data_IF_275190762740
#
_entry.id   IF_275190762740
#
_cell.length_a   1.000
_cell.length_b   1.000
_cell.length_c   1.000
_cell.angle_alpha   90.00
_cell.angle_beta   90.00
_cell.angle_gamma   90.00
#
_symmetry.space_group_name_H-M   'P 1'
#
loop_
_entity.id
_entity.type
_entity.pdbx_description
1 polymer ?
#
# COMPACT_ATOMS: atom_id res chain seq x y z
N UNK A 1 -27.59 -24.68 4.43
CA UNK A 1 -27.34 -24.08 5.01
C UNK A 1 -27.80 -22.76 5.60
N UNK A 2 -29.15 -22.74 6.35
CA UNK A 2 -29.62 -21.28 6.11
C UNK A 2 -28.86 -19.70 6.77
N UNK A 3 -28.18 -19.43 6.01
CA UNK A 3 -27.31 -18.15 6.53
C UNK A 3 -28.63 -17.68 7.32
N UNK A 4 -28.36 -17.77 8.28
CA UNK A 4 -28.50 -17.12 9.47
C UNK A 4 -27.68 -15.66 9.20
N UNK A 5 -27.70 -14.53 8.96
CA UNK A 5 -27.90 -13.87 7.88
C UNK A 5 -27.61 -12.76 9.07
N UNK A 6 -26.68 -13.35 9.70
CA UNK A 6 -26.54 -11.79 11.19
C UNK A 6 -26.74 -10.32 10.76
N UNK A 7 -27.86 -9.89 10.97
CA UNK A 7 -28.35 -8.80 10.22
C UNK A 7 -27.39 -7.65 11.58
N UNK A 8 -26.51 -7.59 11.49
CA UNK A 8 -25.55 -6.51 11.75
C UNK A 8 -26.06 -5.10 11.40
N UNK A 9 -27.06 -4.55 12.46
CA UNK A 9 -27.28 -3.35 11.69
C UNK A 9 -26.68 -2.01 12.64
N UNK A 10 -25.77 -1.26 11.52
CA UNK A 10 -25.42 -0.34 11.94
C UNK A 10 -25.50 1.65 11.33
N UNK A 11 -25.98 2.09 11.54
CA UNK A 11 -26.32 3.48 11.07
C UNK A 11 -24.80 4.90 10.82
N UNK A 12 -24.02 4.23 10.33
CA UNK A 12 -23.07 5.10 10.11
C UNK A 12 -23.32 6.92 9.66
N UNK A 13 -24.41 7.04 9.22
CA UNK A 13 -24.70 7.92 9.26
C UNK A 13 -25.57 8.94 9.60
N UNK A 14 -26.30 7.90 10.69
CA UNK A 14 -27.28 8.28 11.94
C UNK A 14 -25.95 8.76 13.20
N UNK A 15 -25.44 7.62 13.40
CA UNK A 15 -24.35 7.06 14.66
C UNK A 15 -23.68 8.19 14.96
N UNK A 16 -23.85 9.35 15.14
CA UNK A 16 -22.67 10.35 15.14
C UNK A 16 -21.92 10.16 16.71
N UNK A 17 -22.45 9.47 17.36
CA UNK A 17 -21.67 9.39 19.13
C UNK A 17 -20.04 8.47 18.69
N UNK A 18 -19.65 7.75 17.61
CA UNK A 18 -19.20 7.14 17.37
C UNK A 18 -17.95 8.14 16.95
N UNK A 19 -17.71 9.24 16.84
CA UNK A 19 -16.97 10.09 16.49
C UNK A 19 -16.78 11.22 17.30
N UNK A 20 -17.25 10.98 18.56
CA UNK A 20 -16.93 11.58 19.73
C UNK A 20 -15.51 11.18 20.41
N UNK A 21 -14.62 12.17 20.67
CA UNK A 21 -13.48 11.64 21.10
C UNK A 21 -13.02 10.51 22.33
N UNK A 22 -12.21 9.70 22.15
CA UNK A 22 -12.73 8.86 23.56
C UNK A 22 -13.34 7.49 23.26
N UNK A 23 -14.27 7.19 22.14
CA UNK A 23 -15.44 6.71 22.31
C UNK A 23 -14.58 5.22 21.48
N UNK A 24 -14.04 5.66 20.43
CA UNK A 24 -12.98 4.87 19.67
C UNK A 24 -11.86 4.01 20.60
N UNK A 25 -11.39 4.36 21.43
CA UNK A 25 -10.05 3.99 21.95
C UNK A 25 -11.21 3.08 23.45
N UNK A 26 -12.15 3.40 24.04
CA UNK A 26 -13.21 2.67 24.86
C UNK A 26 -13.57 1.21 24.09
N UNK A 27 -14.24 1.46 22.85
CA UNK A 27 -14.50 -0.21 22.02
C UNK A 27 -13.46 -0.62 21.96
N UNK A 28 -11.86 0.33 21.64
CA UNK A 28 -10.99 -0.38 21.19
C UNK A 28 -10.29 -1.67 22.47
N UNK A 29 -10.19 -0.96 23.38
CA UNK A 29 -9.76 -1.51 24.63
C UNK A 29 -10.95 -2.96 24.84
N UNK A 30 -12.15 -2.69 24.84
CA UNK A 30 -13.57 -3.35 25.15
C UNK A 30 -13.08 -5.06 23.70
N UNK A 31 -12.83 -4.58 22.95
CA UNK A 31 -12.35 -5.91 21.93
C UNK A 31 -11.23 -6.06 22.06
N UNK A 32 -9.87 -5.62 22.41
CA UNK A 32 -8.77 -6.39 22.81
C UNK A 32 -9.03 -7.23 24.71
N UNK A 33 -9.84 -6.84 25.11
CA UNK A 33 -10.26 -7.56 26.24
C UNK A 33 -10.90 -8.50 25.47
N UNK A 34 -11.57 -8.73 24.90
CA UNK A 34 -12.89 -9.48 24.44
C UNK A 34 -12.01 -10.85 23.58
N UNK A 35 -11.03 -10.12 22.74
CA UNK A 35 -9.82 -10.65 21.78
C UNK A 35 -8.53 -11.56 22.96
N UNK A 36 -8.73 -11.03 23.58
CA UNK A 36 -7.81 -11.90 24.70
C UNK A 36 -8.41 -13.07 25.42
N UNK A 37 -9.93 -13.03 25.35
CA UNK A 37 -10.52 -14.23 26.04
C UNK A 37 -10.86 -15.26 24.43
N UNK A 38 -11.13 -15.03 23.40
CA UNK A 38 -11.41 -15.64 22.32
C UNK A 38 -9.58 -16.23 22.25
N UNK A 39 -10.14 -17.53 21.49
CA UNK A 39 -8.58 -18.27 20.29
C UNK A 39 -8.53 -17.05 19.36
N UNK A 40 -7.46 -16.49 18.85
CA UNK A 40 -6.88 -16.24 17.83
C UNK A 40 -7.25 -16.27 16.59
N UNK A 41 -8.13 -15.57 16.04
CA UNK A 41 -8.54 -15.61 14.77
C UNK A 41 -7.92 -15.78 13.44
N UNK A 42 -8.26 -16.73 12.63
CA UNK A 42 -7.92 -16.98 11.42
C UNK A 42 -7.14 -16.25 10.90
N UNK A 43 -6.08 -16.40 10.41
CA UNK A 43 -4.89 -15.45 9.80
C UNK A 43 -5.54 -14.92 8.39
N UNK A 44 -5.85 -13.42 8.17
CA UNK A 44 -6.55 -12.87 6.65
C UNK A 44 -5.78 -13.02 6.02
N UNK A 45 -4.33 -13.42 5.91
CA UNK A 45 -3.25 -13.75 4.91
C UNK A 45 -3.71 -15.01 4.14
N UNK A 46 -4.58 -15.95 5.10
CA UNK A 46 -5.44 -16.92 4.18
C UNK A 46 -6.13 -17.40 3.69
N UNK A 47 -6.81 -15.52 3.33
CA UNK A 47 -8.14 -15.69 2.77
C UNK A 47 -7.79 -15.47 1.41
N UNK A 48 -6.27 -15.55 0.99
CA UNK A 48 -6.26 -14.76 -0.36
C UNK A 48 -5.44 -15.93 -0.80
N UNK A 49 -5.39 -16.81 -1.90
CA UNK A 49 -4.12 -17.68 -2.25
C UNK A 49 -2.97 -17.12 -2.66
N UNK A 50 -2.18 -17.39 -2.40
CA UNK A 50 -0.51 -17.03 -2.71
C UNK A 50 -0.77 -16.98 -4.26
N UNK A 51 -0.67 -16.13 -5.33
CA UNK A 51 0.07 -15.86 -6.55
C UNK A 51 1.46 -15.99 -6.69
N UNK A 52 1.18 -17.15 -7.80
CA UNK A 52 2.48 -17.75 -7.72
C UNK A 52 3.15 -16.94 -9.56
N UNK A 53 3.69 -15.67 -9.36
CA UNK A 53 4.04 -15.09 -10.51
C UNK A 53 4.86 -16.01 -11.13
N UNK A 54 4.71 -15.66 -12.60
CA UNK A 54 5.98 -16.24 -13.41
C UNK A 54 5.42 -17.38 -13.69
N UNK A 55 5.15 -18.52 -13.35
CA UNK A 55 4.61 -19.27 -13.67
C UNK A 55 5.00 -20.39 -15.29
N UNK A 56 4.88 -19.36 -16.13
CA UNK A 56 5.21 -19.35 -17.79
C UNK A 56 6.41 -19.29 -17.85
N UNK A 57 7.55 -18.33 -17.50
CA UNK A 57 8.96 -17.96 -17.22
C UNK A 57 9.63 -18.61 -16.47
N UNK A 58 10.35 -19.26 -16.42
CA UNK A 58 11.44 -20.11 -15.61
C UNK A 58 13.04 -19.26 -15.05
N UNK A 59 13.06 -18.21 -16.31
CA UNK A 59 14.14 -16.95 -16.33
C UNK A 59 13.63 -16.32 -15.27
N UNK A 60 12.51 -15.68 -15.55
CA UNK A 60 11.58 -14.57 -14.75
C UNK A 60 11.79 -15.12 -12.60
N UNK A 61 10.92 -16.37 -12.97
CA UNK A 61 11.01 -16.97 -11.71
C UNK A 61 12.29 -16.83 -10.97
N UNK A 62 13.34 -17.34 -11.66
CA UNK A 62 15.08 -17.20 -10.71
C UNK A 62 15.45 -16.18 -10.19
N UNK A 63 15.09 -15.36 -11.49
CA UNK A 63 15.03 -13.70 -11.37
C UNK A 63 14.60 -13.38 -10.12
N UNK A 64 12.82 -13.88 -9.95
CA UNK A 64 12.09 -13.22 -8.63
C UNK A 64 12.92 -13.77 -7.43
N UNK A 65 13.26 -15.31 -7.05
CA UNK A 65 13.59 -15.56 -5.88
C UNK A 65 15.45 -15.13 -6.03
N UNK A 66 16.12 -14.76 -6.74
CA UNK A 66 17.16 -14.16 -6.81
C UNK A 66 16.50 -12.84 -6.16
N UNK A 67 16.06 -12.09 -6.58
CA UNK A 67 15.50 -10.73 -5.75
C UNK A 67 14.93 -10.89 -4.59
N UNK A 68 13.94 -12.07 -4.14
CA UNK A 68 13.58 -12.20 -3.20
C UNK A 68 14.78 -12.75 -2.00
N UNK A 69 15.98 -13.59 -2.34
CA UNK A 69 17.22 -13.48 -1.76
C UNK A 69 18.53 -12.40 -1.09
N UNK A 70 17.58 -11.17 -2.31
CA UNK A 70 18.47 -9.51 -2.23
C UNK A 70 19.54 -9.86 -2.87
N UNK A 71 19.74 -10.88 -3.87
CA UNK A 71 21.30 -10.80 -4.39
C UNK A 71 20.99 -9.86 -5.58
N UNK A 72 22.35 -9.12 -5.22
CA UNK A 72 22.65 -8.18 -6.78
C UNK A 72 22.90 -9.32 -8.09
N UNK A 73 22.92 -7.95 -8.99
CA UNK A 73 22.57 -8.93 -10.29
C UNK A 73 23.79 -9.12 -10.56
N UNK A 74 24.80 -10.41 -10.72
CA UNK A 74 25.68 -10.53 -11.57
C UNK A 74 25.49 -12.17 -12.59
N UNK A 75 26.39 -11.57 -13.84
CA UNK A 75 27.03 -10.21 -13.88
C UNK A 75 26.55 -8.96 -13.98
N UNK A 76 27.23 -8.04 -13.30
CA UNK A 76 26.57 -6.55 -14.21
C UNK A 76 27.42 -6.22 -15.70
N UNK A 77 26.20 -5.82 -16.43
CA UNK A 77 26.65 -5.58 -17.99
C UNK A 77 27.96 -5.00 -18.35
N UNK A 78 28.64 -6.28 -18.55
CA UNK A 78 30.45 -6.28 -18.73
C UNK A 78 30.51 -5.46 -19.97
N UNK A 79 30.81 -3.80 -19.73
CA UNK A 79 30.90 -2.54 -20.83
C UNK A 79 32.74 -2.82 -21.05
N UNK A 80 32.95 -3.92 -20.85
CA UNK A 80 35.11 -4.16 -20.76
C UNK A 80 34.96 -4.30 -22.44
N UNK A 81 34.32 -5.07 -22.60
CA UNK A 81 34.86 -5.39 -24.35
C UNK A 81 34.25 -4.47 -25.18
N UNK A 82 33.86 -3.47 -25.02
CA UNK A 82 33.54 -2.26 -26.02
C UNK A 82 34.86 -1.26 -26.01
N UNK A 83 35.51 -0.70 -24.76
CA UNK A 83 36.33 -0.13 -24.51
C UNK A 83 37.31 -0.59 -25.27
N UNK A 84 37.69 0.33 -25.69
CA UNK A 84 39.15 0.44 -26.84
C UNK A 84 40.52 0.46 -25.62
N UNK A 85 41.43 0.32 -25.11
CA UNK A 85 42.29 0.46 -24.57
C UNK A 85 43.35 0.70 -25.90
N UNK A 86 44.10 2.12 -25.82
CA UNK A 86 45.31 2.32 -26.94
C UNK A 86 46.35 1.22 -26.60
N UNK A 87 46.79 1.16 -27.58
CA UNK A 87 48.11 0.27 -27.63
C UNK A 87 49.15 0.95 -26.70
N UNK A 88 49.62 0.05 -25.88
CA UNK A 88 50.69 0.82 -25.08
C UNK A 88 51.86 2.11 -26.24
N UNK A 89 51.89 2.77 -26.08
CA UNK A 89 53.25 3.50 -26.95
C UNK A 89 53.53 3.96 -25.56
N UNK A 90 54.90 3.54 -24.54
CA UNK A 90 55.24 4.74 -24.02
C UNK A 90 57.12 4.78 -24.89
N UNK A 91 57.04 5.84 -25.01
CA UNK A 91 58.07 6.65 -25.57
C UNK A 91 58.47 7.79 -24.71
N UNK A 92 59.48 7.69 -23.73
CA UNK A 92 60.06 8.76 -22.81
C UNK A 92 61.53 8.73 -22.46
N UNK A 93 61.94 9.37 -23.31
CA UNK A 93 63.30 9.79 -23.14
C UNK A 93 63.72 10.84 -24.28
N UNK A 94 63.81 12.45 -24.39
CA UNK A 94 63.51 13.08 -23.25
C UNK A 94 64.07 14.32 -23.98
N UNK A 95 63.40 15.42 -24.47
CA UNK A 95 63.78 16.69 -24.05
C UNK A 95 63.50 18.21 -23.74
N UNK A 96 63.65 19.07 -22.98
CA UNK A 96 63.24 20.02 -22.15
C UNK A 96 62.43 20.99 -22.97
N UNK A 97 61.11 21.40 -21.82
CA UNK A 97 61.17 22.40 -21.48
C UNK A 97 59.47 23.02 -20.61
N UNK A 98 59.86 23.74 -19.62
CA UNK A 98 58.54 23.96 -18.98
C UNK A 98 57.55 25.31 -19.12
N UNK A 99 56.73 25.29 -18.78
CA UNK A 99 55.36 24.91 -17.50
C UNK A 99 53.86 25.51 -18.03
N UNK A 100 52.78 25.00 -17.59
CA UNK A 100 51.69 26.15 -16.78
C UNK A 100 50.54 24.83 -16.33
N UNK A 101 50.23 25.04 -15.26
CA UNK A 101 49.01 25.12 -14.24
C UNK A 101 47.93 24.14 -14.52
N UNK A 102 47.25 23.53 -13.40
CA UNK A 102 45.67 23.05 -12.84
C UNK A 102 45.23 22.62 -12.64
N UNK A 103 45.39 21.71 -11.43
CA UNK A 103 44.47 21.54 -10.62
C UNK A 103 43.25 20.97 -11.07
N UNK A 104 42.61 19.70 -10.15
CA UNK A 104 42.52 19.86 -8.78
C UNK A 104 42.23 18.18 -8.07
N UNK A 105 42.72 17.72 -7.01
CA UNK A 105 42.04 16.75 -6.21
C UNK A 105 41.39 15.83 -6.49
N UNK A 106 42.35 14.68 -5.88
CA UNK A 106 42.37 13.89 -4.79
C UNK A 106 40.84 12.87 -4.00
N UNK A 107 41.16 11.65 -4.25
CA UNK A 107 41.67 10.97 -2.69
C UNK A 107 42.14 9.39 -2.72
N UNK A 108 42.80 9.21 -1.76
CA UNK A 108 43.88 7.73 -1.98
C UNK A 108 43.49 7.47 -0.18
N UNK A 109 43.07 6.13 0.15
CA UNK A 109 44.32 5.61 1.20
C UNK A 109 44.66 4.29 0.51
N UNK A 110 46.47 4.17 0.21
CA UNK A 110 46.92 3.48 0.93
C UNK A 110 46.74 2.16 1.95
N UNK A 111 46.94 0.84 1.26
CA UNK A 111 47.93 -0.12 1.76
C UNK A 111 48.35 -1.00 0.81
N UNK A 112 50.02 -0.99 0.90
CA UNK A 112 50.99 -2.13 0.70
C UNK A 112 50.07 -3.52 0.07
N UNK A 113 50.57 -3.74 -0.96
CA UNK A 113 51.46 -4.92 -1.88
C UNK A 113 52.32 -5.24 -2.28
N UNK A 114 53.87 -5.63 -2.10
CA UNK A 114 54.53 -6.32 -2.95
C UNK A 114 54.64 -5.97 -4.48
N UNK A 115 56.34 -5.49 -4.41
CA UNK A 115 56.85 -5.94 -6.04
C UNK A 115 56.50 -7.48 -7.01
N UNK A 116 55.20 -7.15 -7.87
CA UNK A 116 55.29 -7.57 -8.77
C UNK A 116 55.36 -6.87 -10.39
N UNK A 117 57.16 -7.34 -10.90
CA UNK A 117 57.20 -6.45 -12.03
C UNK A 117 56.09 -7.10 -13.05
N UNK A 118 55.25 -6.14 -13.26
CA UNK A 118 54.61 -6.31 -14.62
C UNK A 118 55.31 -5.62 -15.58
N UNK A 119 56.06 -6.90 -16.53
CA UNK A 119 57.25 -6.84 -17.38
C UNK A 119 56.11 -6.13 -18.43
N UNK A 120 56.35 -4.86 -18.90
CA UNK A 120 55.63 -4.09 -19.39
C UNK A 120 56.38 -4.16 -21.42
N UNK A 121 55.63 -5.62 -21.51
CA UNK A 121 56.44 -6.42 -23.18
C UNK A 121 55.52 -5.21 -24.05
N UNK A 122 56.39 -3.96 -24.67
CA UNK A 122 56.14 -3.73 -25.74
C UNK A 122 56.37 -4.23 -26.76
N UNK A 123 55.09 -4.75 -27.56
CA UNK A 123 54.80 -5.60 -28.52
C UNK A 123 55.76 -5.04 -30.07
N UNK A 124 57.05 -5.36 -29.71
CA UNK A 124 58.16 -4.91 -31.16
C UNK A 124 56.89 -6.05 -32.09
N UNK A 125 57.18 -5.59 -33.51
CA UNK A 125 56.38 -6.81 -34.32
C UNK A 125 57.68 -7.52 -34.54
N UNK A 126 58.06 -7.74 -33.76
CA UNK A 126 58.96 -9.16 -33.68
C UNK A 126 58.93 -10.51 -33.82
N UNK A 127 58.86 -11.51 -34.96
CA UNK A 127 57.81 -12.25 -35.30
C UNK A 127 58.52 -13.54 -34.19
N UNK A 128 58.94 -13.33 -32.93
CA UNK A 128 59.35 -14.78 -32.32
C UNK A 128 59.08 -14.97 -30.95
N UNK A 129 57.93 -14.58 -30.38
CA UNK A 129 57.23 -15.40 -29.56
C UNK A 129 55.63 -15.50 -29.70
N UNK A 130 55.16 -17.04 -29.91
CA UNK A 130 54.04 -16.90 -29.54
C UNK A 130 53.24 -15.92 -29.46
N UNK A 131 52.95 -15.89 -27.56
CA UNK A 131 51.88 -15.23 -26.89
C UNK A 131 52.11 -13.81 -27.68
N UNK A 132 52.81 -12.77 -28.31
CA UNK A 132 52.63 -11.51 -28.89
C UNK A 132 51.86 -11.58 -30.28
N UNK A 133 52.08 -12.33 -30.90
CA UNK A 133 50.69 -13.07 -32.24
C UNK A 133 49.51 -12.92 -31.52
N UNK A 134 49.25 -13.85 -30.67
CA UNK A 134 47.87 -13.86 -30.03
C UNK A 134 47.15 -12.77 -29.59
N UNK A 135 48.17 -11.69 -28.93
CA UNK A 135 47.91 -10.41 -28.64
C UNK A 135 47.57 -9.39 -29.59
N UNK A 136 47.90 -9.46 -30.83
CA UNK A 136 47.95 -8.54 -31.80
C UNK A 136 46.58 -9.34 -32.60
N UNK A 137 46.41 -10.35 -32.73
CA UNK A 137 45.00 -10.97 -33.45
C UNK A 137 43.84 -10.29 -32.05
N UNK A 138 44.18 -10.54 -31.08
CA UNK A 138 42.65 -10.19 -30.26
C UNK A 138 42.67 -9.14 -30.26
N UNK A 139 43.60 -8.14 -30.54
CA UNK A 139 43.35 -6.37 -30.69
C UNK A 139 42.88 -6.11 -32.04
N UNK A 140 43.23 -6.77 -32.68
CA UNK A 140 42.58 -6.52 -34.36
C UNK A 140 41.16 -7.65 -34.38
N UNK A 141 40.80 -8.24 -33.95
CA UNK A 141 39.71 -8.70 -33.19
C UNK A 141 38.58 -7.82 -32.29
N UNK A 142 39.29 -7.29 -31.95
CA UNK A 142 38.51 -6.22 -30.88
C UNK A 142 38.25 -4.65 -31.61
N UNK A 143 38.92 -4.82 -32.80
CA UNK A 143 39.05 -3.39 -33.40
C UNK A 143 38.13 -3.74 -34.71
N UNK A 144 38.11 -4.57 -35.57
CA UNK A 144 36.62 -5.26 -36.19
C UNK A 144 35.56 -4.95 -35.52
N UNK A 145 35.38 -6.19 -34.24
CA UNK A 145 34.19 -5.85 -33.60
C UNK A 145 33.67 -4.50 -33.46
N UNK A 146 34.22 -3.52 -33.30
CA UNK A 146 33.98 -2.23 -32.84
C UNK A 146 33.77 -1.21 -33.89
N UNK A 147 34.27 -1.51 -35.12
CA UNK A 147 33.97 -0.64 -36.14
C UNK A 147 32.42 -1.45 -36.51
N UNK A 148 31.97 -2.57 -36.77
CA UNK A 148 30.76 -3.33 -37.33
C UNK A 148 30.12 -3.03 -36.56
N UNK A 149 30.46 -2.43 -34.46
CA UNK A 149 29.21 -1.94 -33.66
C UNK A 149 28.98 -0.19 -34.45
N UNK A 150 30.09 0.23 -34.52
CA UNK A 150 29.98 1.84 -35.00
C UNK A 150 28.83 1.99 -36.52
N UNK A 151 29.03 0.88 -37.45
CA UNK A 151 28.46 0.47 -38.50
C UNK A 151 27.39 0.44 -38.06
N UNK A 152 26.74 -0.01 -37.35
CA UNK A 152 25.24 -0.46 -36.87
C UNK A 152 24.67 0.22 -36.04
N UNK A 153 25.60 1.11 -34.97
CA UNK A 153 25.30 2.53 -34.71
C UNK A 153 24.96 3.48 -35.19
N UNK A 154 25.47 3.74 -36.76
CA UNK A 154 24.87 4.57 -37.97
C UNK A 154 23.92 4.25 -38.40
N UNK A 155 24.10 3.15 -38.38
CA UNK A 155 22.51 2.78 -39.24
C UNK A 155 21.72 2.93 -38.81
N UNK A 156 21.66 2.17 -37.01
CA UNK A 156 20.49 3.01 -35.89
C UNK A 156 19.97 4.10 -36.31
N UNK A 157 20.99 5.15 -35.73
CA UNK A 157 21.04 6.21 -35.43
C UNK A 157 20.01 7.12 -36.85
N UNK A 158 20.37 6.52 -37.83
CA UNK A 158 19.98 6.83 -39.09
C UNK A 158 18.29 6.78 -39.35
N UNK A 159 18.25 5.23 -38.40
CA UNK A 159 16.91 4.81 -38.45
C UNK A 159 15.85 5.72 -37.77
N UNK A 160 16.05 5.97 -36.57
CA UNK A 160 15.87 6.60 -35.14
C UNK A 160 15.87 8.48 -35.94
N UNK A 161 16.81 9.09 -36.69
CA UNK A 161 16.41 10.43 -37.19
C UNK A 161 15.69 10.47 -38.10
N UNK A 162 15.00 9.28 -38.98
CA UNK A 162 13.90 9.31 -40.00
C UNK A 162 12.41 9.19 -39.01
N UNK A 163 12.64 8.34 -38.47
CA UNK A 163 11.23 7.50 -37.69
C UNK A 163 10.88 7.82 -36.71
N UNK A 164 12.09 7.91 -35.69
CA UNK A 164 12.18 8.23 -33.88
C UNK A 164 11.00 9.43 -33.44
N UNK A 165 10.85 10.54 -34.26
CA UNK A 165 9.73 11.66 -33.54
C UNK A 165 8.10 11.18 -34.55
N UNK A 166 8.09 10.42 -34.90
CA UNK A 166 7.09 9.94 -35.48
C UNK A 166 6.73 8.41 -34.70
N UNK A 167 7.39 7.90 -34.17
CA UNK A 167 7.35 6.64 -33.39
C UNK A 167 6.72 7.17 -31.62
N UNK A 168 7.42 8.12 -31.61
CA UNK A 168 7.49 8.71 -30.22
C UNK A 168 6.00 9.47 -29.97
N UNK A 169 5.93 10.20 -31.08
CA UNK A 169 4.39 11.16 -30.95
C UNK A 169 3.51 9.70 -31.21
N UNK A 170 3.43 8.96 -31.94
CA UNK A 170 2.10 8.22 -32.22
C UNK A 170 2.39 6.99 -30.54
N UNK A 171 3.24 6.46 -29.93
CA UNK A 171 3.52 6.65 -28.58
C UNK A 171 2.91 6.98 -27.90
N UNK A 172 3.04 8.30 -27.27
CA UNK A 172 2.56 9.58 -26.88
C UNK A 172 0.95 9.03 -26.61
N UNK A 173 0.28 9.53 -28.00
CA UNK A 173 -1.49 9.21 -28.62
C UNK A 173 -1.73 8.23 -27.96
N UNK A 174 -0.77 7.05 -28.15
CA UNK A 174 -1.53 5.84 -27.07
C UNK A 174 -1.60 5.91 -25.84
N UNK A 175 -0.08 6.28 -25.00
CA UNK A 175 -0.02 6.64 -23.71
C UNK A 175 -1.15 7.61 -23.02
N UNK A 176 -1.96 8.71 -23.77
CA UNK A 176 -2.71 9.68 -23.59
C UNK A 176 -4.22 9.14 -24.09
N UNK A 177 -4.74 8.39 -24.78
CA UNK A 177 -5.70 7.46 -25.29
C UNK A 177 -5.72 6.54 -24.08
N UNK A 178 -4.72 5.88 -23.13
CA UNK A 178 -4.91 4.55 -22.18
C UNK A 178 -5.19 5.92 -20.43
N UNK A 179 -4.51 6.75 -20.92
CA UNK A 179 -4.48 7.48 -19.56
C UNK A 179 -6.04 8.10 -19.66
N UNK A 180 -6.67 8.60 -20.22
CA UNK A 180 -8.09 8.53 -20.34
C UNK A 180 -8.95 7.73 -20.43
N UNK A 181 -8.43 6.50 -21.14
CA UNK A 181 -9.44 5.28 -20.40
C UNK A 181 -9.93 5.09 -19.20
N UNK A 182 -8.10 5.21 -18.41
CA UNK A 182 -8.28 4.73 -16.55
C UNK A 182 -8.87 5.77 -15.57
N UNK A 183 -8.44 7.18 -16.33
CA UNK A 183 -9.46 8.17 -15.70
C UNK A 183 -10.94 7.89 -15.56
N UNK A 184 -11.28 7.52 -17.06
CA UNK A 184 -12.73 7.48 -16.85
C UNK A 184 -13.61 6.50 -16.49
N UNK A 185 -12.41 5.29 -16.02
CA UNK A 185 -12.99 4.01 -15.53
C UNK A 185 -13.06 4.18 -14.01
N UNK A 186 -11.58 5.05 -13.67
CA UNK A 186 -11.76 5.86 -12.25
C UNK A 186 -13.47 6.66 -11.86
N UNK A 187 -13.48 7.77 -12.96
CA UNK A 187 -14.65 8.48 -12.52
C UNK A 187 -15.78 7.28 -12.58
N UNK A 188 -16.30 6.70 -13.35
CA UNK A 188 -17.29 5.38 -13.44
C UNK A 188 -17.53 5.06 -12.10
N UNK A 189 -16.31 4.51 -11.40
CA UNK A 189 -16.18 3.57 -10.35
C UNK A 189 -16.45 4.40 -9.21
N UNK A 190 -16.27 6.01 -9.13
CA UNK A 190 -16.19 6.59 -8.24
C UNK A 190 -17.85 6.96 -8.44
N UNK A 191 -18.77 7.60 -9.02
CA UNK A 191 -20.22 7.41 -9.75
C UNK A 191 -20.73 6.71 -9.37
N UNK A 192 -20.37 5.16 -9.43
CA UNK A 192 -21.43 4.24 -8.63
C UNK A 192 -21.06 3.97 -7.27
N UNK A 193 -19.98 4.20 -6.57
CA UNK A 193 -19.63 4.87 -4.87
C UNK A 193 -20.25 5.78 -4.59
N UNK A 194 -20.75 7.18 -5.33
CA UNK A 194 -21.50 8.42 -4.83
C UNK A 194 -23.19 7.27 -4.71
N UNK A 195 -23.31 6.63 -5.76
CA UNK A 195 -24.68 6.35 -5.62
C UNK A 195 -24.58 5.61 -4.91
N UNK A 196 -24.45 4.67 -4.76
CA UNK A 196 -24.18 3.74 -3.39
C UNK A 196 -24.53 4.12 -2.39
N UNK A 197 -23.56 5.14 -1.40
CA UNK A 197 -23.59 6.08 -0.44
C UNK A 197 -24.73 6.89 -0.28
N UNK A 198 -25.17 7.64 -1.26
CA UNK A 198 -26.55 8.61 -1.55
C UNK A 198 -27.76 7.74 -1.02
N UNK A 199 -27.48 6.32 -1.54
CA UNK A 199 -28.84 5.25 -1.48
C UNK A 199 -28.99 4.82 0.01
N UNK A 200 -27.79 4.39 0.47
CA UNK A 200 -27.67 4.11 1.90
C UNK A 200 -27.96 5.41 2.59
N UNK A 201 -27.56 6.96 2.64
CA UNK A 201 -28.05 7.59 3.25
C UNK A 201 -29.13 7.92 2.98
N UNK A 202 -30.04 7.79 2.18
CA UNK A 202 -31.69 7.78 1.76
C UNK A 202 -31.92 7.09 3.12
N UNK A 203 -31.83 5.37 3.34
CA UNK A 203 -31.93 4.19 3.42
C UNK A 203 -32.05 4.23 5.11
N UNK A 204 -30.90 5.04 5.66
CA UNK A 204 -30.68 5.25 7.34
C UNK A 204 -31.18 6.18 7.65
N UNK A 205 -31.55 7.69 7.21
CA UNK A 205 -32.48 8.63 7.12
C UNK A 205 -33.83 7.84 7.50
N UNK A 206 -34.24 7.19 6.45
CA UNK A 206 -35.55 6.80 6.31
C UNK A 206 -36.03 5.46 7.84
N UNK A 207 -35.15 5.21 8.02
CA UNK A 207 -34.74 4.45 9.18
C UNK A 207 -35.19 4.94 10.97
N UNK A 208 -33.69 6.05 10.64
CA UNK A 208 -33.72 6.92 11.59
C UNK A 208 -35.32 7.28 12.33
N UNK A 209 -36.10 8.01 11.52
CA UNK A 209 -36.72 8.74 11.49
C UNK A 209 -38.09 7.31 12.13
N UNK A 210 -38.33 6.15 10.93
CA UNK A 210 -38.82 5.14 11.87
C UNK A 210 -38.74 5.15 13.32
N UNK A 211 -37.04 4.96 13.89
CA UNK A 211 -36.58 4.60 15.00
C UNK A 211 -37.39 5.57 16.05
N UNK A 212 -36.95 7.14 15.65
CA UNK A 212 -37.39 8.01 16.57
C UNK A 212 -38.40 8.04 16.96
N UNK A 213 -39.45 7.94 15.63
CA UNK A 213 -41.06 7.38 16.02
C UNK A 213 -41.34 6.61 17.37
N UNK A 214 -40.90 5.19 16.59
CA UNK A 214 -40.94 4.22 17.65
C UNK A 214 -40.21 4.74 19.50
N UNK A 215 -39.15 5.47 19.29
CA UNK A 215 -38.71 5.84 20.49
C UNK A 215 -39.63 6.58 21.21
N UNK A 216 -40.11 7.52 21.17
CA UNK A 216 -40.89 8.48 21.28
C UNK A 216 -42.42 8.08 21.76
N UNK A 217 -42.96 6.90 20.88
CA UNK A 217 -44.06 5.97 21.19
C UNK A 217 -43.59 5.20 22.67
N UNK A 218 -42.70 4.92 22.25
CA UNK A 218 -42.21 3.56 23.68
C UNK A 218 -41.76 4.97 24.91
N UNK A 219 -41.39 5.90 25.06
CA UNK A 219 -41.30 7.05 26.33
C UNK A 219 -42.75 7.55 26.64
N UNK A 220 -43.46 7.53 25.47
CA UNK A 220 -44.96 7.96 25.42
C UNK A 220 -45.93 6.64 26.64
N UNK A 221 -45.48 5.47 26.31
CA UNK A 221 -46.12 4.43 26.72
C UNK A 221 -45.43 4.13 28.04
N UNK A 222 -44.62 4.32 28.85
CA UNK A 222 -43.81 4.31 29.95
C UNK A 222 -44.39 5.42 30.56
N UNK A 223 -44.47 6.79 30.11
CA UNK A 223 -45.10 7.39 30.69
C UNK A 223 -46.67 7.65 30.95
N UNK A 224 -47.04 7.13 30.65
CA UNK A 224 -48.56 6.41 30.79
C UNK A 224 -48.25 5.50 31.37
N UNK A 225 -47.78 4.54 31.48
CA UNK A 225 -47.96 3.10 32.11
C UNK A 225 -47.51 4.10 33.46
N UNK A 226 -46.47 4.64 33.87
CA UNK A 226 -46.36 5.65 35.20
C UNK A 226 -47.40 6.43 35.90
N UNK A 227 -47.58 7.09 35.00
CA UNK A 227 -49.41 7.76 35.28
C UNK A 227 -50.22 6.99 35.81
N UNK A 228 -50.19 6.08 34.94
CA UNK A 228 -51.77 5.09 35.36
C UNK A 228 -51.24 4.37 37.24
N UNK A 229 -49.84 4.32 36.98
CA UNK A 229 -49.10 3.08 38.58
C UNK A 229 -49.47 4.26 39.50
N UNK A 230 -49.49 5.81 39.40
CA UNK A 230 -49.32 6.89 40.33
C UNK A 230 -50.62 6.97 40.83
N UNK A 231 -51.91 7.23 39.51
CA UNK A 231 -53.59 7.67 39.70
C UNK A 231 -53.38 6.34 40.53
N UNK A 232 -53.39 5.07 40.18
CA UNK A 232 -53.97 3.38 41.10
C UNK A 232 -53.61 3.59 42.82
N UNK A 233 -52.18 4.03 42.85
CA UNK A 233 -51.42 4.42 44.27
C UNK A 233 -52.25 5.37 44.99
N UNK A 234 -52.29 6.57 44.61
CA UNK A 234 -52.56 7.61 45.22
C UNK A 234 -54.67 6.97 44.93
N UNK A 235 -55.22 6.24 44.89
CA UNK A 235 -56.49 6.12 44.97
C UNK A 235 -56.68 5.02 45.45
N UNK A 236 -55.87 4.03 46.23
CA UNK A 236 -55.57 3.19 46.84
C UNK A 236 -55.37 3.64 48.30
N UNK A 237 -54.76 5.09 48.48
CA UNK A 237 -53.93 5.63 49.44
C UNK A 237 -55.69 6.13 50.17
N UNK A 238 -56.04 7.01 49.27
CA UNK A 238 -57.72 7.79 49.34
C UNK A 238 -58.58 6.79 50.01
N UNK A 239 -58.70 5.45 49.58
CA UNK A 239 -59.59 4.48 49.97
C UNK A 239 -59.20 3.74 51.37
N UNK A 240 -57.78 3.77 51.03
CA UNK A 240 -57.51 3.20 52.77
C UNK A 240 -57.74 4.36 53.85
N UNK A 241 -57.63 5.27 53.91
CA UNK A 241 -58.02 6.83 54.46
C UNK A 241 -59.57 6.52 54.71
N UNK A 242 -60.06 6.65 54.07
CA UNK A 242 -61.94 6.73 54.18
C UNK A 242 -62.03 5.31 54.96
N UNK A 243 -61.38 4.35 54.71
CA UNK A 243 -61.69 2.31 55.59
C UNK A 243 -61.92 2.87 56.85
N UNK A 244 -59.94 3.55 57.04
CA UNK A 244 -59.72 4.55 58.04
C UNK A 244 -60.99 4.99 58.79
N UNK A 245 -61.52 6.07 58.30
CA UNK A 245 -62.50 6.56 58.94
C UNK A 245 -64.10 5.93 59.22
N UNK A 246 -64.44 5.29 57.97
CA UNK A 246 -65.48 4.29 58.49
C UNK A 246 -65.13 3.73 59.87
N UNK A 247 -63.91 2.84 60.07
CA UNK A 247 -63.98 2.03 61.18
C UNK A 247 -63.84 2.90 62.49
N UNK A 248 -63.20 4.05 62.57
CA UNK A 248 -63.15 4.94 63.37
C UNK A 248 -65.00 5.09 63.96
N UNK A 249 -66.45 5.64 62.84
CA UNK A 249 -67.28 5.87 62.92
C UNK A 249 -68.12 4.85 63.56
N UNK A 250 -67.86 3.61 62.70
CA UNK A 250 -68.62 2.73 63.46
C UNK A 250 -68.15 2.27 64.83
N UNK A 251 -66.85 2.44 65.24
CA UNK A 251 -66.08 2.08 66.82
C UNK A 251 -67.29 3.12 67.59
N UNK A 252 -67.42 4.85 67.32
CA UNK A 252 -67.83 5.70 67.93
C UNK A 252 -69.43 5.35 68.44
N UNK A 253 -69.91 4.56 67.21
CA UNK A 253 -71.38 4.04 67.13
C UNK A 253 -71.18 3.00 68.15
N UNK A 254 -70.77 1.68 68.45
CA UNK A 254 -70.85 1.13 69.15
C UNK A 254 -70.19 1.40 70.89
N UNK A 255 -69.71 2.38 71.01
CA UNK A 255 -69.32 2.74 71.74
C UNK A 255 -70.87 3.76 72.56
N UNK A 256 -71.17 4.67 71.49
CA UNK A 256 -73.03 5.21 71.72
C UNK A 256 -73.62 4.41 72.15
N UNK A 257 -73.57 2.86 71.47
CA UNK A 257 -74.68 1.76 72.14
C UNK A 257 -74.91 1.27 73.13
N UNK A 258 -73.63 1.35 73.74
CA UNK A 258 -72.73 0.84 74.83
C UNK A 258 -73.19 1.40 76.36
N UNK A 259 -73.68 2.53 76.30
CA UNK A 259 -73.88 3.94 77.12
C UNK A 259 -75.65 3.81 77.60
#
# INVERSE_FOLDING_TARGET
MSNSQFSLDALPYVDKQIDEPGMRSLVDKLVAAEMKRMPKPQDPSALFPDIELFQTNELMQQELDRVRRGKPMEPQLDLTRYQLEPPTSTSAAGDSSLPTTGSSSSTAPTKDTVMEDATTIIPSASEELPEGQAIWHNALDNANAQLEHQNQRILNLELVQKFGNNAWNIHNYQLEYDLSMIRNAVDEKKSEIMELNKLRKRDQLDVAESLQRLEAKWAELISSTLQVEVASAGLVQELEQMKKYEAQLLQEVGDLESK
#
